data_IF_355308324037
#
_entry.id   IF_355308324037
#
_cell.length_a   1.000
_cell.length_b   1.000
_cell.length_c   1.000
_cell.angle_alpha   90.00
_cell.angle_beta   90.00
_cell.angle_gamma   90.00
#
_symmetry.space_group_name_H-M   'P 1'
#
loop_
_entity.id
_entity.type
_entity.pdbx_description
1 polymer ?
#
# COMPACT_ATOMS: atom_id res chain seq x y z
N UNK A 1 28.73 27.68 0.03
CA UNK A 1 27.51 27.15 0.76
C UNK A 1 27.22 25.76 0.11
N UNK A 2 27.35 24.55 1.50
CA UNK A 2 27.43 23.05 1.16
C UNK A 2 26.00 22.93 0.40
N UNK A 3 26.52 22.59 -1.40
CA UNK A 3 25.10 21.96 -1.56
C UNK A 3 24.82 20.51 -0.76
N UNK A 4 23.55 20.88 -0.09
CA UNK A 4 23.33 19.55 0.12
C UNK A 4 22.29 18.47 -0.50
N UNK A 5 23.79 17.60 -1.45
CA UNK A 5 23.06 16.69 -2.65
C UNK A 5 21.93 15.77 -1.81
N UNK A 6 20.71 15.93 -1.51
CA UNK A 6 19.79 15.26 -1.18
C UNK A 6 19.71 13.86 -1.80
N UNK A 7 20.53 12.62 -1.42
CA UNK A 7 20.40 11.38 -1.66
C UNK A 7 18.71 10.75 -1.75
N UNK A 8 17.98 10.94 -2.76
CA UNK A 8 16.78 10.87 -2.83
C UNK A 8 16.94 8.99 -3.64
N UNK A 9 17.67 7.88 -2.84
CA UNK A 9 17.29 6.57 -2.96
C UNK A 9 15.96 6.13 -2.22
N UNK A 10 14.87 6.36 -2.86
CA UNK A 10 13.51 5.95 -2.25
C UNK A 10 13.49 4.49 -1.94
N UNK A 11 13.97 3.64 -2.92
CA UNK A 11 14.43 2.47 -2.37
C UNK A 11 15.62 2.14 -1.68
N UNK A 12 15.28 1.60 -0.40
CA UNK A 12 16.38 1.24 0.49
C UNK A 12 16.37 -0.57 1.08
N UNK A 13 15.36 -1.05 0.98
CA UNK A 13 15.18 -2.21 0.92
C UNK A 13 14.02 -3.01 -0.28
N UNK A 14 14.65 -3.05 -1.53
CA UNK A 14 13.61 -3.47 -2.66
C UNK A 14 12.92 -4.69 -2.11
N UNK A 15 13.79 -5.86 -1.69
CA UNK A 15 12.79 -7.12 -1.67
C UNK A 15 11.49 -7.53 -0.10
N UNK A 16 11.89 -6.10 0.36
CA UNK A 16 10.67 -5.90 1.21
C UNK A 16 9.70 -5.19 0.88
N UNK A 17 10.31 -3.86 0.13
CA UNK A 17 9.34 -3.31 -0.61
C UNK A 17 8.50 -3.57 -1.66
N UNK A 18 9.02 -4.56 -2.75
CA UNK A 18 8.20 -4.98 -3.64
C UNK A 18 7.29 -5.96 -2.99
N UNK A 19 7.56 -7.01 -1.91
CA UNK A 19 6.82 -7.50 -1.24
C UNK A 19 5.38 -7.17 -0.57
N UNK A 20 5.59 -6.61 0.02
CA UNK A 20 4.35 -5.31 1.02
C UNK A 20 3.66 -4.78 -0.63
N UNK A 21 3.94 -4.31 -1.70
CA UNK A 21 3.91 -3.52 -2.62
C UNK A 21 3.20 -4.54 -3.57
N UNK A 22 3.52 -5.74 -3.92
CA UNK A 22 2.92 -7.08 -4.40
C UNK A 22 1.65 -7.61 -3.78
N UNK A 23 1.56 -7.66 -2.06
CA UNK A 23 0.82 -8.00 -1.45
C UNK A 23 -0.64 -6.90 -1.43
N UNK A 24 -0.09 -5.57 -1.57
CA UNK A 24 -1.53 -4.95 -1.53
C UNK A 24 -1.83 -4.31 -2.96
N UNK A 25 -1.13 -4.72 -4.18
CA UNK A 25 -1.66 -5.30 -5.62
C UNK A 25 -2.40 -6.77 -5.94
N UNK A 26 -1.71 -8.18 -5.42
CA UNK A 26 -2.92 -8.81 -4.85
C UNK A 26 -4.58 -8.59 -4.66
N UNK A 27 -3.78 -8.11 -3.63
CA UNK A 27 -5.56 -7.64 -2.40
C UNK A 27 -6.22 -6.62 -3.32
N UNK A 28 -6.14 -5.42 -4.16
CA UNK A 28 -6.79 -5.10 -4.73
C UNK A 28 -7.25 -5.79 -6.22
N UNK A 29 -6.14 -6.49 -6.91
CA UNK A 29 -6.53 -7.18 -8.43
C UNK A 29 -7.75 -8.20 -7.34
N UNK A 30 -8.10 -8.98 -6.47
CA UNK A 30 -8.63 -9.79 -5.93
C UNK A 30 -10.07 -9.41 -5.33
N UNK A 31 -9.68 -8.04 -5.17
CA UNK A 31 -11.25 -6.89 -4.82
C UNK A 31 -12.06 -6.21 -5.97
N UNK A 32 -11.11 -6.37 -7.00
CA UNK A 32 -12.12 -5.88 -8.64
C UNK A 32 -12.59 -7.07 -9.12
N UNK A 33 -11.53 -8.33 -9.22
CA UNK A 33 -12.34 -9.45 -9.52
C UNK A 33 -13.34 -10.12 -9.24
N UNK A 34 -13.74 -9.82 -7.88
CA UNK A 34 -14.54 -10.37 -6.70
C UNK A 34 -15.72 -9.46 -7.22
N UNK A 35 -15.63 -8.09 -7.46
CA UNK A 35 -16.58 -7.23 -7.56
C UNK A 35 -16.93 -6.75 -8.62
N UNK A 36 -16.62 -7.48 -10.03
CA UNK A 36 -16.81 -7.86 -11.16
C UNK A 36 -17.69 -9.40 -11.65
N UNK A 37 -17.20 -10.25 -10.71
CA UNK A 37 -18.23 -11.36 -10.78
C UNK A 37 -19.61 -11.37 -9.99
N UNK A 38 -19.28 -10.24 -8.88
CA UNK A 38 -20.41 -9.95 -8.12
C UNK A 38 -21.98 -9.04 -8.70
N UNK A 39 -21.16 -8.35 -9.78
CA UNK A 39 -21.72 -7.49 -10.62
C UNK A 39 -22.37 -8.28 -11.47
N UNK A 40 -21.77 -8.92 -12.40
CA UNK A 40 -22.19 -9.75 -13.86
C UNK A 40 -23.59 -10.81 -12.68
N UNK A 41 -23.13 -11.38 -12.11
CA UNK A 41 -24.13 -12.40 -11.38
C UNK A 41 -25.06 -11.25 -11.05
N UNK A 42 -24.86 -9.87 -10.29
CA UNK A 42 -26.47 -9.17 -9.96
C UNK A 42 -27.14 -9.19 -11.29
N UNK A 43 -26.35 -8.29 -12.51
CA UNK A 43 -27.39 -8.33 -13.67
C UNK A 43 -28.12 -9.11 -14.48
N UNK A 44 -27.11 -10.46 -14.36
CA UNK A 44 -28.06 -11.60 -14.70
C UNK A 44 -29.49 -11.82 -13.76
N UNK A 45 -28.95 -11.73 -12.73
CA UNK A 45 -30.22 -12.36 -11.59
C UNK A 45 -31.31 -10.95 -11.90
N UNK A 46 -30.92 -9.76 -11.99
CA UNK A 46 -31.68 -8.87 -12.52
C UNK A 46 -32.35 -9.03 -13.63
N UNK A 47 -32.06 -9.23 -14.91
CA UNK A 47 -32.89 -9.69 -15.74
C UNK A 47 -33.69 -11.36 -15.98
N UNK A 48 -33.03 -11.36 -15.38
CA UNK A 48 -33.87 -13.32 -14.86
C UNK A 48 -35.43 -12.43 -14.34
N UNK A 49 -35.01 -11.86 -13.15
CA UNK A 49 -36.37 -11.13 -12.41
C UNK A 49 -37.26 -10.24 -13.50
N UNK A 50 -36.97 -9.74 -14.07
CA UNK A 50 -37.44 -8.91 -15.14
C UNK A 50 -37.84 -9.31 -15.99
N UNK A 51 -37.54 -10.73 -16.66
CA UNK A 51 -38.46 -11.50 -17.84
C UNK A 51 -39.38 -12.39 -16.67
N UNK A 52 -39.16 -12.42 -15.52
CA UNK A 52 -40.05 -13.61 -14.92
C UNK A 52 -41.41 -12.58 -14.43
N UNK A 53 -41.62 -11.54 -14.29
CA UNK A 53 -42.43 -10.43 -13.99
C UNK A 53 -43.19 -9.53 -15.31
N UNK A 54 -42.46 -10.10 -16.55
CA UNK A 54 -43.48 -9.76 -17.68
C UNK A 54 -42.81 -7.99 -17.98
N UNK A 55 -41.45 -7.94 -16.96
CA UNK A 55 -41.28 -6.44 -17.17
C UNK A 55 -41.26 -5.87 -18.90
N UNK A 56 -41.70 -4.26 -18.83
CA UNK A 56 -41.74 -3.85 -20.42
C UNK A 56 -40.41 -4.21 -21.09
N UNK A 57 -40.53 -4.35 -22.73
CA UNK A 57 -39.46 -4.09 -23.64
C UNK A 57 -38.67 -3.18 -23.39
N UNK A 58 -38.92 -1.66 -23.22
CA UNK A 58 -38.02 -0.73 -22.71
C UNK A 58 -37.38 -0.60 -21.72
N UNK A 59 -37.90 -0.88 -20.51
CA UNK A 59 -37.24 -1.45 -19.21
C UNK A 59 -36.15 -2.17 -19.44
N UNK A 60 -36.02 -3.23 -20.39
CA UNK A 60 -35.10 -4.21 -20.42
C UNK A 60 -33.69 -3.47 -20.70
N UNK A 61 -34.05 -2.99 -22.20
CA UNK A 61 -33.08 -2.35 -22.88
C UNK A 61 -32.25 -1.35 -22.33
N UNK A 62 -33.35 -0.51 -21.42
CA UNK A 62 -32.12 0.27 -20.75
C UNK A 62 -31.29 -0.75 -19.64
N UNK A 63 -31.78 -1.83 -19.22
CA UNK A 63 -31.50 -2.53 -18.26
C UNK A 63 -29.56 -3.13 -19.44
N UNK A 64 -29.62 -3.68 -20.55
CA UNK A 64 -28.85 -3.89 -21.86
C UNK A 64 -28.04 -2.95 -21.59
N UNK A 65 -27.99 -1.52 -22.17
CA UNK A 65 -27.36 -0.28 -22.02
C UNK A 65 -26.46 0.34 -20.81
N UNK A 66 -27.30 0.40 -19.65
CA UNK A 66 -26.79 0.25 -18.43
C UNK A 66 -25.80 -0.70 -17.81
N UNK A 67 -25.80 -2.01 -17.94
CA UNK A 67 -24.87 -2.91 -17.46
C UNK A 67 -23.29 -2.61 -18.15
N UNK A 68 -23.33 -2.43 -20.12
CA UNK A 68 -21.60 -1.62 -20.14
C UNK A 68 -21.37 -0.70 -19.85
N UNK A 69 -22.23 -0.09 -19.58
CA UNK A 69 -21.60 1.42 -18.85
C UNK A 69 -20.91 1.61 -17.72
N UNK A 70 -22.04 0.65 -16.84
CA UNK A 70 -21.17 0.59 -15.59
C UNK A 70 -20.18 0.11 -15.15
N UNK A 71 -20.12 -1.15 -16.03
CA UNK A 71 -19.04 -2.15 -16.22
C UNK A 71 -17.73 -1.08 -16.73
N UNK A 72 -17.74 -0.39 -17.62
CA UNK A 72 -16.65 0.44 -18.31
C UNK A 72 -16.22 1.34 -17.33
N UNK A 73 -17.32 1.62 -16.41
CA UNK A 73 -17.03 3.28 -15.34
C UNK A 73 -16.36 2.25 -14.15
N UNK A 74 -16.68 1.03 -13.70
CA UNK A 74 -16.14 0.45 -13.10
C UNK A 74 -14.37 0.15 -12.94
N UNK A 75 -14.32 -0.15 -14.61
CA UNK A 75 -13.02 -0.66 -14.88
C UNK A 75 -12.05 1.26 -14.93
N UNK A 76 -12.55 2.01 -15.13
CA UNK A 76 -11.75 3.24 -14.99
C UNK A 76 -11.67 3.64 -13.58
N UNK A 77 -12.41 3.62 -12.53
CA UNK A 77 -12.78 3.55 -11.21
C UNK A 77 -11.24 2.48 -10.87
N UNK A 78 -11.43 1.90 -11.35
CA UNK A 78 -10.72 0.54 -10.39
C UNK A 78 -9.42 0.63 -11.47
N UNK A 79 -8.69 1.05 -12.65
CA UNK A 79 -7.18 2.03 -13.06
C UNK A 79 -7.03 2.89 -12.16
N UNK A 80 -7.97 4.15 -11.54
CA UNK A 80 -7.75 4.89 -10.52
C UNK A 80 -7.42 4.63 -9.04
N UNK A 81 -7.96 3.56 -8.57
CA UNK A 81 -7.58 2.65 -7.69
C UNK A 81 -6.55 2.01 -7.54
N UNK A 82 -6.27 1.44 -8.27
CA UNK A 82 -4.80 1.39 -8.99
C UNK A 82 -3.57 1.98 -8.64
N UNK A 83 -3.75 3.31 -9.60
CA UNK A 83 -2.76 3.76 -9.43
C UNK A 83 -2.40 4.56 -7.82
N UNK A 84 -3.68 4.88 -7.17
CA UNK A 84 -3.41 5.44 -6.10
C UNK A 84 -2.83 4.57 -4.81
N UNK A 85 -3.46 3.02 -4.74
CA UNK A 85 -2.88 2.29 -3.35
C UNK A 85 -1.64 1.71 -4.14
N UNK A 86 -1.37 1.79 -5.37
CA UNK A 86 0.96 1.59 -5.14
C UNK A 86 1.05 2.90 -5.16
N UNK A 87 0.63 4.24 -5.21
CA UNK A 87 1.45 5.45 -4.86
C UNK A 87 1.63 5.48 -2.93
N UNK A 88 0.30 4.94 -2.52
CA UNK A 88 -0.23 5.01 -1.06
C UNK A 88 1.07 3.90 -0.46
N UNK A 89 1.38 2.54 -1.53
CA UNK A 89 1.86 1.29 -0.86
C UNK A 89 3.78 1.40 -0.92
N UNK A 90 4.17 2.40 -1.94
CA UNK A 90 5.74 2.89 -2.07
C UNK A 90 5.63 3.69 -0.94
N UNK A 91 4.59 5.36 -0.72
CA UNK A 91 4.54 5.68 0.34
C UNK A 91 5.15 4.76 1.44
N UNK A 92 4.04 4.25 1.98
CA UNK A 92 4.00 3.66 3.45
C UNK A 92 5.07 2.53 3.86
N UNK A 93 5.75 1.95 2.27
CA UNK A 93 6.79 0.65 2.32
C UNK A 93 7.92 1.74 2.75
N UNK A 94 8.09 3.04 2.24
CA UNK A 94 9.68 3.84 2.52
C UNK A 94 9.38 4.26 3.49
N UNK A 95 8.19 4.48 4.17
CA UNK A 95 8.28 4.66 5.88
C UNK A 95 8.86 3.58 6.73
N UNK A 96 8.60 2.00 6.25
CA UNK A 96 8.41 1.46 6.90
C UNK A 96 10.22 0.52 7.00
N UNK A 97 10.41 0.49 5.52
CA UNK A 97 11.92 -0.18 5.19
C UNK A 97 13.10 0.99 5.68
N UNK A 98 12.46 2.67 5.68
CA UNK A 98 13.26 3.82 6.27
C UNK A 98 14.32 3.79 7.38
N UNK A 99 13.16 3.48 8.43
CA UNK A 99 13.41 3.31 10.00
C UNK A 99 14.08 2.17 10.31
N UNK A 100 13.64 1.15 9.80
CA UNK A 100 14.49 -0.17 9.94
C UNK A 100 15.97 -0.75 9.53
N UNK A 101 15.77 0.03 8.09
CA UNK A 101 17.26 -0.20 7.27
C UNK A 101 18.46 0.67 8.05
N UNK A 102 18.00 1.76 8.92
CA UNK A 102 18.85 2.77 10.02
C UNK A 102 19.18 2.31 11.14
N UNK A 103 17.91 1.27 11.95
CA UNK A 103 18.01 0.32 13.18
C UNK A 103 19.27 -0.74 12.60
N UNK A 104 19.00 -1.26 11.67
CA UNK A 104 20.25 -2.49 11.06
C UNK A 104 21.28 -2.14 11.30
N UNK A 105 21.59 -0.67 10.82
CA UNK A 105 23.15 -0.24 9.91
C UNK A 105 23.19 0.42 11.70
N UNK A 106 22.64 0.81 12.34
CA UNK A 106 22.84 1.22 13.77
C UNK A 106 23.47 0.31 14.86
N UNK A 107 22.58 -0.63 14.35
CA UNK A 107 23.59 -2.07 15.73
C UNK A 107 24.54 -2.70 15.11
N UNK A 108 24.71 -2.44 13.59
CA UNK A 108 25.66 -3.08 13.14
C UNK A 108 26.75 -2.42 13.54
N UNK A 109 27.21 -0.69 13.26
CA UNK A 109 27.80 0.17 13.68
C UNK A 109 28.55 0.31 15.50
N UNK A 110 27.20 0.04 16.18
CA UNK A 110 27.53 -0.08 17.52
C UNK A 110 27.93 -1.74 18.01
N UNK A 111 27.91 -2.81 17.28
CA UNK A 111 28.84 -3.93 17.69
C UNK A 111 30.16 -3.60 17.57
N UNK A 112 30.41 -2.95 16.90
CA UNK A 112 32.11 -2.86 16.51
C UNK A 112 32.57 -2.40 17.47
N UNK A 113 33.88 -3.17 18.00
CA UNK A 113 34.65 -3.08 18.87
C UNK A 113 35.18 -1.67 19.19
N UNK A 114 35.45 -0.38 19.85
CA UNK A 114 35.47 0.69 20.33
C UNK A 114 34.16 1.54 19.54
N UNK A 115 33.35 1.24 19.65
CA UNK A 115 32.21 1.90 18.86
C UNK A 115 32.21 3.02 19.91
N UNK A 116 31.96 4.17 19.22
CA UNK A 116 31.33 5.43 20.21
C UNK A 116 30.03 5.33 19.86
N UNK A 117 29.34 5.25 21.07
CA UNK A 117 28.03 5.91 21.73
C UNK A 117 27.07 6.59 20.92
N UNK A 118 26.56 6.82 20.02
CA UNK A 118 25.51 7.70 19.48
C UNK A 118 23.95 7.25 19.54
N UNK A 119 23.62 8.36 19.55
CA UNK A 119 21.63 8.18 19.79
C UNK A 119 21.11 7.69 18.19
N UNK A 120 20.57 6.64 17.99
CA UNK A 120 19.49 6.51 17.22
C UNK A 120 18.60 7.26 17.58
N UNK A 121 17.77 7.64 16.29
CA UNK A 121 16.69 8.16 15.59
C UNK A 121 15.96 8.01 13.82
N UNK A 122 15.03 8.49 14.58
CA UNK A 122 13.94 8.35 12.95
C UNK A 122 13.62 9.60 12.21
N UNK A 123 13.12 9.73 11.02
CA UNK A 123 12.63 10.90 10.67
C UNK A 123 10.74 10.84 11.02
N UNK A 124 10.62 12.40 11.28
CA UNK A 124 9.24 12.94 11.54
C UNK A 124 8.34 12.19 10.47
N UNK A 125 7.60 11.27 11.16
CA UNK A 125 6.46 10.46 9.95
C UNK A 125 6.75 8.84 9.79
N UNK A 126 8.17 8.53 9.93
CA UNK A 126 8.15 6.90 10.01
C UNK A 126 7.20 6.49 11.37
N UNK A 127 7.06 4.99 10.91
CA UNK A 127 6.00 4.50 11.61
C UNK A 127 6.39 4.18 12.98
N UNK A 128 7.83 3.75 13.51
CA UNK A 128 7.96 3.40 14.39
C UNK A 128 9.14 4.46 15.44
N UNK A 129 8.34 5.41 15.66
CA UNK A 129 8.75 6.23 16.51
C UNK A 129 9.27 6.46 17.91
N UNK A 130 8.75 4.89 18.34
CA UNK A 130 9.13 4.24 19.41
C UNK A 130 10.24 3.81 19.94
N UNK A 131 10.72 3.05 18.74
CA UNK A 131 12.11 2.43 18.85
C UNK A 131 13.30 2.98 19.31
N UNK A 132 13.28 4.02 18.45
CA UNK A 132 15.05 4.82 19.07
C UNK A 132 14.89 5.37 20.46
N UNK A 133 13.18 5.65 20.99
CA UNK A 133 13.64 5.99 22.43
C UNK A 133 14.29 4.46 23.21
N UNK A 134 13.51 3.35 23.12
CA UNK A 134 13.84 2.67 23.91
C UNK A 134 14.95 2.00 23.72
N UNK A 135 15.46 2.05 21.70
CA UNK A 135 16.74 1.42 21.79
C UNK A 135 17.84 2.24 22.58
N UNK A 136 17.92 3.83 22.32
CA UNK A 136 18.96 4.54 23.13
C UNK A 136 18.61 4.52 25.16
N UNK A 137 18.26 4.64 25.50
CA UNK A 137 17.72 3.89 26.80
C UNK A 137 18.18 2.45 27.18
N UNK A 138 17.91 1.87 26.52
CA UNK A 138 19.12 0.17 26.70
C UNK A 138 20.77 0.24 26.37
N UNK A 139 21.21 1.69 25.51
CA UNK A 139 22.57 1.49 25.60
C UNK A 139 23.03 2.59 26.32
N UNK A 140 22.40 3.94 26.77
CA UNK A 140 22.67 4.33 27.74
C UNK A 140 22.93 3.46 29.45
N UNK A 141 22.11 2.55 29.57
CA UNK A 141 22.04 1.29 30.81
C UNK A 141 23.90 0.60 30.38
N UNK A 142 24.03 -0.04 29.25
CA UNK A 142 25.11 -0.76 29.38
C UNK A 142 27.06 0.13 29.33
N UNK A 143 26.85 1.29 29.03
CA UNK A 143 27.58 2.10 29.62
C UNK A 143 27.88 2.52 30.46
N UNK A 144 27.17 2.78 31.50
CA UNK A 144 27.80 2.60 33.54
C UNK A 144 28.71 1.20 33.75
#
# INVERSE_FOLDING_TARGET
MAKQVFRKKKIINPSFQFKIIGFMLAGIVLSVVSFFVCASLFFDLLKGKAVARGVEPAIMEIIKEVEPAMTNLFLMASGVSIIAITLVGIYVSHRIAGPLYNLCRYLDDQSQPGAKARPLSFRPGDFFQEIPYHVNNFISQKVK
#
